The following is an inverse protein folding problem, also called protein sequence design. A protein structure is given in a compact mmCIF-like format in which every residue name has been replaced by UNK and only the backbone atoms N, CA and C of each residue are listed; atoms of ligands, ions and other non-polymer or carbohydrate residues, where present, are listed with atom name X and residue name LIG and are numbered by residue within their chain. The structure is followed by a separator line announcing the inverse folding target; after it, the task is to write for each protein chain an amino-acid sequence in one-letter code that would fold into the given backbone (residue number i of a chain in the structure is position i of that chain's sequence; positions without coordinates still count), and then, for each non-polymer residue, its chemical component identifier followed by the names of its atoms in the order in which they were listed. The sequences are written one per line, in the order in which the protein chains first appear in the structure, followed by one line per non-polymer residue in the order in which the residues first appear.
data_IF_430327484898
#
_entry.id   IF_430327484898
#
_cell.length_a   1.000
_cell.length_b   1.000
_cell.length_c   1.000
_cell.angle_alpha   90.00
_cell.angle_beta   90.00
_cell.angle_gamma   90.00
#
_symmetry.space_group_name_H-M   'P 1'
#
loop_
_entity.id
_entity.type
_entity.pdbx_description
1 polymer ?
#
# COMPACT_ATOMS: atom_id res chain seq x y z
N UNK A 1 19.96 6.22 -7.81
CA UNK A 1 19.37 7.12 -6.69
C UNK A 1 17.98 7.52 -7.20
N UNK A 2 17.40 7.96 -8.21
CA UNK A 2 16.22 8.30 -9.01
C UNK A 2 15.28 7.25 -8.34
N UNK A 3 15.45 5.93 -8.15
CA UNK A 3 14.25 5.28 -8.00
C UNK A 3 14.04 4.92 -6.28
N UNK A 4 15.46 5.02 -5.61
CA UNK A 4 15.06 5.31 -4.14
C UNK A 4 14.56 6.51 -3.56
N UNK A 5 14.89 7.76 -4.31
CA UNK A 5 13.51 9.26 -4.38
C UNK A 5 12.73 8.80 -4.38
N UNK A 6 12.03 7.47 -5.29
CA UNK A 6 10.25 7.21 -5.55
C UNK A 6 10.04 6.49 -4.04
N UNK A 7 10.61 5.52 -3.80
CA UNK A 7 10.33 4.68 -2.48
C UNK A 7 10.23 5.71 -1.52
N UNK A 8 11.14 6.33 -1.18
CA UNK A 8 10.80 7.43 -0.22
C UNK A 8 9.97 8.55 -0.65
N UNK A 9 9.62 8.63 -1.43
CA UNK A 9 8.68 9.60 -1.52
C UNK A 9 7.18 8.81 -1.26
N UNK A 10 6.83 7.64 -2.27
CA UNK A 10 5.75 6.34 -1.47
C UNK A 10 5.55 6.46 -0.11
N UNK A 11 6.92 6.17 0.71
CA UNK A 11 7.01 5.84 1.95
C UNK A 11 6.14 7.01 2.55
N UNK A 12 6.83 8.61 2.36
CA UNK A 12 5.65 9.70 2.84
C UNK A 12 4.17 9.71 3.08
N UNK A 13 4.39 9.41 1.22
CA UNK A 13 2.51 9.28 1.23
C UNK A 13 1.72 8.48 1.99
N UNK A 14 2.80 7.38 2.35
CA UNK A 14 1.86 6.45 2.96
C UNK A 14 1.53 6.93 4.52
N UNK A 15 2.60 7.19 4.70
CA UNK A 15 2.56 7.63 6.55
C UNK A 15 1.68 8.80 6.72
N UNK A 16 1.37 10.01 5.32
CA UNK A 16 0.71 10.96 5.12
C UNK A 16 -0.88 10.61 5.02
N UNK A 17 -1.25 9.45 4.36
CA UNK A 17 -2.35 8.62 4.24
C UNK A 17 -3.25 7.66 5.46
N UNK A 18 -2.29 7.15 6.17
CA UNK A 18 -2.00 6.52 7.41
C UNK A 18 -2.39 7.85 8.81
N UNK A 19 -1.73 8.63 8.96
CA UNK A 19 -2.32 9.49 9.63
C UNK A 19 -3.67 9.89 9.13
N UNK A 20 -3.86 10.61 8.45
CA UNK A 20 -5.12 10.69 7.73
C UNK A 20 -6.30 10.23 8.01
N UNK A 21 -6.08 8.66 7.65
CA UNK A 21 -6.84 7.48 7.92
C UNK A 21 -7.16 7.41 9.40
N UNK A 22 -5.72 7.13 10.63
CA UNK A 22 -6.62 7.54 11.93
C UNK A 22 -6.73 8.70 12.94
N UNK A 23 -6.67 9.59 11.92
CA UNK A 23 -7.53 10.78 12.53
C UNK A 23 -9.17 10.92 11.91
N UNK A 24 -9.65 9.92 10.76
CA UNK A 24 -10.96 9.72 10.79
C UNK A 24 -11.60 8.99 11.63
N UNK A 25 -12.73 9.30 12.21
CA UNK A 25 -13.49 7.97 12.58
C UNK A 25 -14.03 6.84 12.12
N UNK A 26 -13.62 6.43 12.57
CA UNK A 26 -14.01 4.71 11.68
C UNK A 26 -15.08 4.03 12.63
N UNK A 27 -15.83 3.68 12.94
CA UNK A 27 -16.63 2.43 13.11
C UNK A 27 -16.12 0.98 12.86
N UNK A 28 -16.06 0.19 14.11
CA UNK A 28 -15.50 -1.24 13.79
C UNK A 28 -15.97 -1.87 12.55
N UNK A 29 -15.41 -2.70 11.77
CA UNK A 29 -16.52 -3.35 10.47
C UNK A 29 -17.21 -4.00 10.85
N UNK A 30 -17.41 -5.01 11.66
CA UNK A 30 -18.91 -5.74 12.29
C UNK A 30 -19.55 -4.86 13.03
N UNK A 31 -19.74 -3.39 13.01
CA UNK A 31 -20.70 -2.32 13.21
C UNK A 31 -20.96 -1.57 11.85
N UNK A 32 -20.54 -2.39 10.94
CA UNK A 32 -20.87 -1.64 9.36
C UNK A 32 -21.44 -2.68 8.47
N UNK A 33 -21.92 -3.85 8.78
CA UNK A 33 -22.23 -5.31 8.23
C UNK A 33 -24.04 -4.55 8.16
N UNK A 34 -24.27 -4.92 6.90
CA UNK A 34 -26.11 -5.03 6.34
C UNK A 34 -26.64 -5.96 7.15
N UNK A 35 -28.04 -5.54 7.78
CA UNK A 35 -28.92 -5.99 9.45
C UNK A 35 -30.18 -6.33 8.42
N UNK A 36 -30.67 -6.96 8.07
CA UNK A 36 -32.12 -7.41 7.56
C UNK A 36 -33.28 -7.28 8.37
N UNK A 37 -32.65 -7.20 9.58
CA UNK A 37 -34.40 -7.60 10.79
C UNK A 37 -34.41 -6.63 11.39
N UNK A 38 -35.49 -5.67 11.18
CA UNK A 38 -35.59 -4.45 12.08
C UNK A 38 -35.45 -4.25 13.59
N UNK A 39 -35.86 -5.62 14.30
CA UNK A 39 -35.44 -5.58 15.52
C UNK A 39 -33.97 -5.03 16.00
N UNK A 40 -32.87 -6.24 14.91
CA UNK A 40 -31.26 -6.61 15.06
C UNK A 40 -31.39 -5.00 14.70
N UNK A 41 -31.57 -3.68 14.07
CA UNK A 41 -31.27 -2.55 14.08
C UNK A 41 -31.05 -1.69 15.12
N UNK A 42 -32.24 -1.78 16.09
CA UNK A 42 -32.25 -1.28 17.54
C UNK A 42 -31.86 -2.04 18.47
N UNK A 43 -31.39 -2.88 18.38
CA UNK A 43 -30.69 -3.59 19.74
C UNK A 43 -28.91 -3.35 19.15
N UNK A 44 -28.68 -3.41 17.52
CA UNK A 44 -27.15 -2.38 16.85
C UNK A 44 -27.12 -1.55 17.71
N UNK A 45 -28.61 -0.60 17.39
CA UNK A 45 -28.43 1.22 17.79
C UNK A 45 -27.80 1.01 19.26
N UNK A 46 -28.65 0.21 20.51
CA UNK A 46 -28.50 0.16 21.85
C UNK A 46 -26.81 0.17 21.72
N UNK A 47 -26.87 -1.28 21.16
CA UNK A 47 -24.67 -1.35 21.81
C UNK A 47 -24.14 -0.18 21.21
N UNK A 48 -24.31 0.29 19.71
CA UNK A 48 -23.42 1.57 19.40
C UNK A 48 -23.20 2.71 20.39
N UNK A 49 -24.73 2.82 20.79
CA UNK A 49 -24.61 3.92 21.75
C UNK A 49 -24.25 3.38 23.56
N UNK A 50 -23.90 2.43 23.81
CA UNK A 50 -23.37 1.61 24.69
C UNK A 50 -21.96 1.38 24.73
N UNK A 51 -21.44 1.41 23.76
CA UNK A 51 -20.04 0.98 23.57
C UNK A 51 -19.35 2.27 22.72
N UNK A 52 -20.19 3.16 22.59
CA UNK A 52 -19.78 4.73 21.87
C UNK A 52 -18.14 5.24 22.61
N UNK A 53 -18.75 5.53 24.21
CA UNK A 53 -17.23 5.71 24.80
C UNK A 53 -16.06 5.07 24.85
N UNK A 54 -16.28 3.74 24.72
CA UNK A 54 -14.84 2.87 24.61
C UNK A 54 -14.53 2.97 23.24
N UNK A 55 -15.58 3.13 22.10
CA UNK A 55 -14.84 3.17 20.45
C UNK A 55 -13.77 4.57 20.37
N UNK A 56 -14.89 5.88 21.15
CA UNK A 56 -14.16 6.72 21.32
C UNK A 56 -12.78 6.77 21.90
N UNK A 57 -12.69 6.58 23.04
CA UNK A 57 -11.39 6.30 23.86
C UNK A 57 -10.20 5.04 22.64
N UNK A 58 -10.99 4.39 22.46
CA UNK A 58 -9.58 3.64 21.14
C UNK A 58 -9.57 4.26 20.27
N UNK A 59 -10.13 5.44 19.94
CA UNK A 59 -9.84 5.64 18.53
C UNK A 59 -9.08 7.35 18.93
N UNK A 60 -9.08 7.57 19.87
CA UNK A 60 -8.32 9.00 20.60
C UNK A 60 -7.36 8.37 20.67
N UNK A 61 -7.03 7.04 21.67
CA UNK A 61 -5.57 6.54 21.76
C UNK A 61 -5.12 6.66 20.45
N UNK A 62 -5.31 5.91 19.54
CA UNK A 62 -4.90 5.56 18.08
C UNK A 62 -4.43 6.36 17.86
N UNK A 63 -5.20 7.57 17.20
CA UNK A 63 -5.24 9.18 16.74
C UNK A 63 -4.21 9.61 17.26
N UNK A 64 -3.94 9.76 18.69
CA UNK A 64 -2.50 10.26 19.59
C UNK A 64 -1.92 9.54 19.65
N UNK A 65 -1.44 8.13 19.44
CA UNK A 65 0.12 7.37 19.18
C UNK A 65 0.25 7.76 17.75
N UNK A 66 -0.47 7.93 16.52
CA UNK A 66 -0.61 7.71 15.21
C UNK A 66 0.56 9.27 15.15
N UNK A 67 -0.29 10.40 16.15
CA UNK A 67 0.05 11.50 15.94
C UNK A 67 1.41 11.96 16.10
N UNK A 68 1.89 11.35 17.55
CA UNK A 68 2.91 11.45 18.16
C UNK A 68 4.34 10.62 17.66
N UNK A 69 3.72 9.48 16.64
CA UNK A 69 4.73 8.51 16.32
C UNK A 69 5.05 9.35 14.88
N UNK A 70 4.67 10.11 13.88
CA UNK A 70 4.56 10.10 12.65
C UNK A 70 5.47 11.43 12.35
N UNK A 71 5.55 12.44 13.27
CA UNK A 71 7.11 13.22 12.93
C UNK A 71 8.56 12.26 13.04
N UNK A 72 8.22 11.25 14.13
CA UNK A 72 9.71 10.52 13.92
C UNK A 72 9.74 9.22 12.44
N UNK A 73 8.74 8.81 12.42
CA UNK A 73 8.63 8.14 11.38
C UNK A 73 8.68 8.43 9.79
N UNK A 74 8.56 10.15 9.54
CA UNK A 74 8.27 10.93 8.96
C UNK A 74 9.90 11.24 8.61
N UNK A 75 10.44 11.58 9.71
CA UNK A 75 12.17 11.74 10.09
C UNK A 75 12.81 10.58 9.00
N UNK A 76 12.40 9.60 9.62
CA UNK A 76 13.35 8.88 8.94
C UNK A 76 13.71 8.20 7.64
N UNK A 77 12.24 9.09 6.82
CA UNK A 77 12.41 8.41 5.24
C UNK A 77 13.08 9.67 4.89
N UNK A 78 13.64 10.48 5.47
CA UNK A 78 14.60 11.42 5.03
C UNK A 78 15.89 11.43 5.04
N UNK A 79 16.20 10.48 5.89
CA UNK A 79 17.86 9.94 5.67
C UNK A 79 17.93 8.49 4.97
N UNK A 80 19.06 8.63 4.19
CA UNK A 80 19.39 7.44 3.49
C UNK A 80 19.92 6.79 4.11
N UNK A 81 19.83 5.07 4.04
CA UNK A 81 20.29 4.26 5.06
C UNK A 81 21.90 3.92 4.81
N UNK A 82 22.64 3.92 5.41
CA UNK A 82 23.90 3.33 5.25
C UNK A 82 23.87 1.91 4.63
N UNK A 83 24.61 1.42 4.12
CA UNK A 83 24.96 0.89 3.06
C UNK A 83 24.09 0.40 2.00
N UNK A 84 23.60 1.43 1.05
CA UNK A 84 22.37 1.33 0.04
C UNK A 84 23.64 1.65 -1.04
N UNK A 85 23.24 0.29 -1.52
CA UNK A 85 24.60 0.09 -2.91
C UNK A 85 23.20 0.29 -4.05
N UNK A 86 23.90 0.79 -5.36
CA UNK A 86 23.34 0.61 -6.35
C UNK A 86 22.86 -0.63 -6.85
N UNK A 87 21.94 -0.96 -7.27
CA UNK A 87 21.53 -2.29 -7.77
C UNK A 87 22.55 -2.84 -9.11
N UNK A 88 22.61 -3.96 -9.04
CA UNK A 88 23.72 -4.28 -10.27
C UNK A 88 23.04 -4.95 -11.24
N UNK A 89 21.53 -5.12 -11.19
CA UNK A 89 21.07 -5.04 -12.57
C UNK A 89 20.29 -3.82 -12.89
N UNK A 90 19.92 -3.16 -14.00
CA UNK A 90 19.29 -2.20 -14.19
C UNK A 90 18.02 -2.10 -14.51
N UNK A 91 17.39 -3.75 -14.05
CA UNK A 91 15.91 -3.74 -13.97
C UNK A 91 15.26 -3.36 -12.94
N UNK A 92 13.86 -3.71 -12.44
CA UNK A 92 13.04 -3.85 -11.90
C UNK A 92 13.09 -5.23 -10.59
N UNK A 93 13.55 -6.32 -10.86
CA UNK A 93 13.92 -7.13 -10.03
C UNK A 93 15.34 -6.84 -9.28
N UNK A 94 16.30 -6.39 -9.69
CA UNK A 94 17.50 -5.86 -9.04
C UNK A 94 17.04 -4.64 -8.23
N UNK A 95 15.92 -3.86 -8.61
CA UNK A 95 16.23 -2.61 -8.30
C UNK A 95 15.24 -2.99 -6.58
N UNK A 96 13.84 -3.88 -6.78
CA UNK A 96 13.42 -4.62 -5.65
C UNK A 96 14.39 -4.72 -4.52
N UNK A 97 15.05 -6.09 -5.31
CA UNK A 97 16.27 -6.70 -4.76
C UNK A 97 16.68 -6.12 -3.70
N UNK A 98 17.50 -4.72 -4.31
CA UNK A 98 18.39 -3.90 -3.68
C UNK A 98 17.65 -3.11 -2.23
N UNK A 99 16.41 -2.24 -2.83
CA UNK A 99 15.81 -1.37 -1.97
C UNK A 99 14.53 -2.16 -1.02
N UNK A 100 14.75 -3.57 -1.05
CA UNK A 100 13.43 -4.53 -0.40
C UNK A 100 13.68 -4.18 1.37
N UNK A 101 15.13 -4.25 1.62
CA UNK A 101 15.55 -3.96 2.72
C UNK A 101 15.42 -2.87 3.62
N UNK A 102 15.09 -1.88 2.65
CA UNK A 102 14.98 -0.25 3.57
C UNK A 102 13.39 0.04 3.22
N UNK A 103 13.11 -0.64 2.64
CA UNK A 103 11.36 -0.37 2.71
C UNK A 103 10.11 -1.45 3.12
N UNK A 104 9.38 -1.15 3.52
CA UNK A 104 7.77 -1.74 3.72
C UNK A 104 6.88 -1.29 3.27
N UNK A 105 6.50 -0.77 2.02
CA UNK A 105 5.52 -0.46 1.54
C UNK A 105 4.01 -1.02 1.54
N UNK A 106 3.15 -0.74 2.35
CA UNK A 106 2.12 -1.61 1.32
C UNK A 106 1.82 -1.91 0.51
N UNK A 107 1.34 -2.93 -0.40
CA UNK A 107 0.76 -2.97 -1.47
C UNK A 107 0.53 -1.98 -2.19
N UNK A 108 -0.78 -1.01 -2.28
CA UNK A 108 -1.13 -0.07 -3.42
C UNK A 108 -0.15 0.88 -3.85
N UNK A 109 0.75 1.37 -2.65
CA UNK A 109 1.85 2.19 -3.01
C UNK A 109 3.23 1.55 -2.99
N UNK A 110 3.02 0.04 -3.40
CA UNK A 110 4.25 -0.38 -3.77
C UNK A 110 3.75 -0.65 -5.23
N UNK A 111 2.68 -0.45 -5.78
CA UNK A 111 2.11 -0.23 -7.19
C UNK A 111 3.03 0.85 -7.84
N UNK A 112 2.00 1.96 -7.29
CA UNK A 112 2.66 2.94 -7.55
C UNK A 112 4.56 3.10 -7.57
N UNK A 113 4.78 3.02 -6.95
CA UNK A 113 6.73 2.87 -6.89
C UNK A 113 6.68 2.09 -8.26
N UNK A 114 6.20 0.89 -8.23
CA UNK A 114 6.96 0.29 -9.31
C UNK A 114 6.34 1.01 -10.78
N UNK A 115 5.28 1.24 -10.72
CA UNK A 115 5.23 1.98 -12.55
C UNK A 115 5.55 3.80 -12.31
N UNK A 116 6.26 4.32 -11.43
CA UNK A 116 7.45 5.12 -10.56
C UNK A 116 8.86 4.89 -11.88
N UNK A 117 9.27 3.87 -11.18
CA UNK A 117 10.61 2.86 -11.52
C UNK A 117 10.06 2.54 -12.94
N UNK A 118 9.27 1.99 -13.21
CA UNK A 118 9.41 2.00 -15.17
C UNK A 118 9.19 3.45 -15.98
N UNK A 119 8.69 4.31 -15.59
CA UNK A 119 8.60 5.31 -15.96
C UNK A 119 10.06 6.08 -15.69
N UNK A 120 11.08 5.88 -14.55
CA UNK A 120 11.80 6.23 -14.47
C UNK A 120 13.17 5.65 -15.52
N UNK A 121 13.47 3.89 -15.63
CA UNK A 121 14.30 3.60 -15.81
C UNK A 121 14.24 3.14 -17.47
N UNK A 122 12.37 2.96 -17.55
CA UNK A 122 12.55 3.02 -19.26
C UNK A 122 11.88 4.28 -20.12
N UNK A 123 11.19 5.58 -19.32
CA UNK A 123 10.76 6.82 -19.74
C UNK A 123 9.57 6.08 -20.11
N UNK A 124 8.69 7.67 -20.50
CA UNK A 124 6.95 8.04 -20.47
C UNK A 124 6.39 6.81 -21.84
N UNK A 125 7.50 6.30 -22.78
CA UNK A 125 6.41 5.61 -23.47
C UNK A 125 6.22 4.54 -22.82
N UNK A 126 7.45 3.68 -22.23
CA UNK A 126 7.16 2.49 -21.63
C UNK A 126 5.86 2.85 -20.38
N UNK A 127 6.02 3.88 -19.48
CA UNK A 127 5.26 3.85 -18.79
C UNK A 127 4.28 4.11 -18.78
N UNK A 128 3.78 3.96 -20.03
CA UNK A 128 2.01 4.31 -20.87
C UNK A 128 1.71 2.96 -21.10
N UNK A 129 2.61 2.25 -21.99
CA UNK A 129 1.59 0.84 -22.09
C UNK A 129 2.56 0.07 -21.09
N UNK A 130 3.19 0.12 -20.16
CA UNK A 130 3.06 -1.17 -19.19
C UNK A 130 3.09 -0.90 -17.83
N UNK A 131 1.86 -1.09 -17.09
CA UNK A 131 1.57 -0.52 -15.81
C UNK A 131 1.73 -2.19 -15.27
N UNK A 132 2.09 -2.06 -13.87
CA UNK A 132 1.89 -3.18 -13.00
C UNK A 132 0.50 -3.88 -12.61
N UNK A 133 -0.52 -2.84 -12.80
CA UNK A 133 -1.79 -3.27 -12.45
C UNK A 133 -2.18 -3.85 -13.62
N UNK A 134 -2.10 -3.57 -14.57
CA UNK A 134 -2.17 -4.52 -16.21
C UNK A 134 -1.79 -5.86 -16.17
N UNK A 135 -0.78 -6.11 -15.30
CA UNK A 135 0.01 -7.50 -15.46
C UNK A 135 -0.45 -8.07 -14.03
N UNK A 136 -1.24 -7.44 -13.13
CA UNK A 136 -1.63 -8.17 -12.25
C UNK A 136 -3.64 -8.94 -12.48
N UNK A 137 -3.93 -7.83 -13.10
CA UNK A 137 -5.01 -8.30 -13.69
C UNK A 137 -4.70 -9.53 -15.00
N UNK A 138 -4.09 -9.53 -15.90
CA UNK A 138 -3.78 -10.17 -16.82
C UNK A 138 -3.69 -12.06 -15.79
N UNK A 139 -2.62 -12.10 -14.91
CA UNK A 139 -2.69 -13.34 -14.45
C UNK A 139 -4.23 -13.95 -13.60
N UNK A 140 -4.85 -13.15 -12.84
CA UNK A 140 -6.00 -13.47 -12.21
C UNK A 140 -7.12 -13.50 -13.16
N UNK A 141 -6.98 -13.43 -14.53
CA UNK A 141 -8.41 -13.71 -15.41
C UNK A 141 -8.26 -15.29 -15.51
N UNK A 142 -7.33 -16.39 -15.22
CA UNK A 142 -7.52 -17.58 -15.63
C UNK A 142 -8.14 -18.54 -14.22
N UNK A 143 -8.24 -17.75 -13.56
CA UNK A 143 -8.84 -17.99 -12.57
C UNK A 143 -10.77 -17.67 -12.11
N UNK A 144 -11.63 -18.27 -12.57
CA UNK A 144 -12.78 -17.90 -12.44
C UNK A 144 -13.08 -17.39 -11.19
N UNK A 145 -14.03 -16.37 -11.01
CA UNK A 145 -15.10 -15.60 -9.72
C UNK A 145 -14.79 -15.46 -8.70
N UNK A 146 -13.56 -14.41 -8.72
CA UNK A 146 -13.87 -13.57 -7.18
C UNK A 146 -13.67 -12.24 -7.15
N UNK A 147 -14.62 -11.63 -8.01
CA UNK A 147 -13.81 -10.31 -7.78
C UNK A 147 -13.86 -9.39 -6.65
N UNK A 148 -13.05 -8.78 -6.20
CA UNK A 148 -12.10 -7.98 -4.97
C UNK A 148 -11.19 -8.33 -4.19
N UNK A 149 -10.97 -9.70 -4.47
CA UNK A 149 -9.40 -10.08 -3.78
C UNK A 149 -8.53 -8.76 -3.80
N UNK A 150 -8.05 -8.15 -2.18
CA UNK A 150 -6.69 -7.79 -2.94
C UNK A 150 -5.47 -7.96 -3.25
N UNK A 151 -4.73 -7.66 -4.30
CA UNK A 151 -3.62 -8.50 -4.65
C UNK A 151 -2.78 -8.96 -3.78
N UNK A 152 -2.48 -10.34 -3.59
CA UNK A 152 -1.53 -11.04 -3.20
C UNK A 152 -0.09 -10.72 -3.03
N UNK A 153 0.38 -10.79 -1.87
CA UNK A 153 1.96 -10.52 -2.28
C UNK A 153 2.61 -11.12 -3.30
N UNK A 154 2.50 -12.46 -3.55
CA UNK A 154 2.60 -13.48 -4.69
C UNK A 154 2.55 -12.89 -5.74
N UNK A 155 1.13 -12.41 -6.28
CA UNK A 155 0.79 -11.83 -7.27
C UNK A 155 1.42 -10.88 -7.73
N UNK A 156 1.63 -9.83 -6.87
CA UNK A 156 2.56 -9.17 -7.25
C UNK A 156 4.21 -9.05 -7.73
N UNK A 157 4.65 -10.26 -6.81
CA UNK A 157 5.62 -10.64 -7.39
C UNK A 157 5.96 -10.96 -8.42
N UNK A 158 4.66 -12.38 -9.13
CA UNK A 158 4.54 -12.77 -10.81
C UNK A 158 4.51 -11.28 -11.31
N UNK A 159 3.21 -10.62 -11.16
CA UNK A 159 3.00 -9.15 -12.11
C UNK A 159 4.63 -8.30 -12.38
N UNK A 160 5.32 -8.12 -11.16
CA UNK A 160 6.79 -7.79 -11.70
C UNK A 160 7.48 -8.71 -12.85
N UNK A 161 7.46 -9.37 -12.14
CA UNK A 161 8.25 -10.67 -13.37
C UNK A 161 8.34 -10.34 -14.60
N UNK A 162 6.53 -10.35 -14.70
CA UNK A 162 6.01 -10.44 -16.38
C UNK A 162 6.40 -9.02 -16.83
N UNK A 163 6.13 -8.48 -16.20
CA UNK A 163 6.34 -6.83 -16.43
C UNK A 163 7.71 -6.58 -16.86
N UNK A 164 9.00 -7.18 -16.02
CA UNK A 164 10.44 -6.78 -16.06
C UNK A 164 10.60 -8.06 -17.52
N UNK A 165 10.30 -9.03 -18.03
CA UNK A 165 10.05 -9.55 -18.69
C UNK A 165 9.74 -9.05 -20.22
N UNK A 166 8.41 -8.29 -20.15
CA UNK A 166 7.81 -7.58 -20.85
C UNK A 166 8.75 -6.26 -21.47
N UNK A 167 9.28 -5.83 -20.28
CA UNK A 167 10.24 -4.52 -21.29
C UNK A 167 11.12 -5.05 -21.43
N UNK A 168 11.64 -5.85 -21.75
CA UNK A 168 13.12 -6.61 -22.56
C UNK A 168 13.78 -6.85 -22.07
N UNK A 169 14.06 -6.66 -20.63
CA UNK A 169 15.46 -7.25 -19.84
C UNK A 169 15.22 -8.53 -19.09
N UNK A 170 15.56 -9.70 -19.79
CA UNK A 170 16.25 -10.85 -19.01
C UNK A 170 17.21 -11.19 -19.90
#
# INVERSE_FOLDING_TARGET
MRCFKAVQHWQRRELKFALRQALRPQLPDFLDRQVHSPANRVLRGVFIVLSSPLILLSWLARSLAQLCLFPYRYALTLILPKGLYAPGERNLQGIHRAFSPYHNLSIPFYLKCVNDWVLILYGLEASRHHKIETHIYSQTSTTLKEFQAYPTRQSVSMARESLSRALGYY
#
